data_IF_274482558760
#
_entry.id   IF_274482558760
#
_cell.length_a   1.000
_cell.length_b   1.000
_cell.length_c   1.000
_cell.angle_alpha   90.00
_cell.angle_beta   90.00
_cell.angle_gamma   90.00
#
_symmetry.space_group_name_H-M   'P 1'
#
loop_
_entity.id
_entity.type
_entity.pdbx_description
1 polymer ?
#
# COMPACT_ATOMS: atom_id res chain seq x y z
N UNK A 1 12.12 11.51 14.60
CA UNK A 1 11.34 10.81 15.25
C UNK A 1 9.75 10.47 15.76
N UNK A 2 9.44 11.71 15.36
CA UNK A 2 8.19 12.53 15.31
C UNK A 2 6.91 11.88 15.22
N UNK A 3 7.12 11.72 13.52
CA UNK A 3 6.19 10.84 13.15
C UNK A 3 6.01 9.07 13.03
N UNK A 4 6.90 8.88 13.33
CA UNK A 4 6.71 7.01 13.61
C UNK A 4 6.26 7.00 15.00
N UNK A 5 6.72 7.96 15.73
CA UNK A 5 6.12 7.76 17.25
C UNK A 5 4.44 8.25 17.57
N UNK A 6 4.03 8.72 16.08
CA UNK A 6 2.60 9.03 16.29
C UNK A 6 1.77 7.96 15.42
N UNK A 7 2.01 7.03 14.09
CA UNK A 7 2.47 5.96 14.03
C UNK A 7 2.23 4.79 14.56
N UNK A 8 3.19 4.85 15.43
CA UNK A 8 2.97 3.57 16.71
C UNK A 8 1.97 3.51 17.35
N UNK A 9 0.79 4.58 17.11
CA UNK A 9 0.34 5.07 18.36
C UNK A 9 -1.25 4.78 18.11
N UNK A 10 -1.40 5.02 16.55
CA UNK A 10 -2.50 5.11 16.16
C UNK A 10 -2.65 3.21 15.83
N UNK A 11 -4.50 3.18 15.50
CA UNK A 11 -4.93 1.91 15.35
C UNK A 11 -4.72 1.36 14.17
N UNK A 12 -4.64 1.97 13.12
CA UNK A 12 -4.13 1.36 12.12
C UNK A 12 -3.70 2.85 10.93
N UNK A 13 -2.54 2.45 10.14
CA UNK A 13 -2.22 3.60 8.67
C UNK A 13 -3.24 2.87 7.61
N UNK A 14 -3.19 4.29 7.09
CA UNK A 14 -3.91 3.79 5.71
C UNK A 14 -3.14 4.91 4.47
N UNK A 15 -2.33 4.87 3.71
CA UNK A 15 -1.76 5.52 2.73
C UNK A 15 -1.41 4.93 1.76
N UNK A 16 -0.42 5.51 0.89
CA UNK A 16 -0.24 5.27 -0.06
C UNK A 16 1.61 4.10 -0.16
N UNK A 17 2.36 3.55 -1.34
CA UNK A 17 3.49 3.13 -1.22
C UNK A 17 4.72 4.02 -1.38
N UNK A 18 4.88 4.87 0.17
CA UNK A 18 5.97 5.57 0.54
C UNK A 18 6.41 5.23 1.51
N UNK A 19 7.25 6.16 2.29
CA UNK A 19 7.86 5.65 3.53
C UNK A 19 7.34 5.96 4.69
N UNK A 20 6.37 6.16 4.83
CA UNK A 20 5.38 6.53 5.95
C UNK A 20 4.49 5.15 6.25
N UNK A 21 4.59 3.84 5.06
CA UNK A 21 3.73 2.66 5.18
C UNK A 21 5.02 1.22 5.64
N UNK A 22 6.45 1.86 5.28
CA UNK A 22 7.44 1.22 6.07
C UNK A 22 7.52 1.45 7.40
N UNK A 23 7.36 3.12 8.01
CA UNK A 23 7.39 3.09 9.04
C UNK A 23 6.00 2.43 9.97
N UNK A 24 5.15 2.08 9.28
CA UNK A 24 3.96 2.07 10.52
C UNK A 24 4.14 0.06 9.96
N UNK A 25 4.64 -0.16 9.32
CA UNK A 25 5.63 -1.74 9.41
C UNK A 25 6.26 -1.90 10.74
N UNK A 26 7.50 -0.99 10.34
CA UNK A 26 8.54 -0.97 11.67
C UNK A 26 7.98 -0.52 12.67
N UNK A 27 7.20 0.13 12.97
CA UNK A 27 6.55 -0.05 14.34
C UNK A 27 5.28 -0.36 14.96
N UNK A 28 5.43 -1.55 14.13
CA UNK A 28 4.12 -2.83 14.56
C UNK A 28 2.24 -2.14 14.19
N UNK A 29 2.66 -1.03 13.37
CA UNK A 29 0.84 -0.78 12.85
C UNK A 29 0.25 -1.26 11.91
N UNK A 30 -1.10 -1.80 12.17
CA UNK A 30 -1.44 -1.95 11.17
C UNK A 30 -2.14 -1.69 9.87
N UNK A 31 -1.47 -1.89 8.73
CA UNK A 31 -1.30 -0.93 7.81
C UNK A 31 -2.28 -1.17 6.35
N UNK A 32 -2.38 -0.40 5.45
CA UNK A 32 -3.50 -0.65 4.22
C UNK A 32 -2.42 -0.03 2.94
N UNK A 33 -1.95 -0.11 2.47
CA UNK A 33 -1.47 0.96 1.24
C UNK A 33 -2.38 0.19 -0.18
N UNK A 34 -2.21 1.87 -0.72
CA UNK A 34 -2.26 2.03 -1.87
C UNK A 34 -1.65 1.99 -3.30
N UNK A 35 -1.54 1.24 -4.03
CA UNK A 35 -0.23 0.58 -4.89
C UNK A 35 -1.32 1.78 -6.34
N UNK A 36 0.21 2.46 -6.77
CA UNK A 36 -0.47 2.76 -8.37
C UNK A 36 0.37 1.83 -9.19
N UNK A 37 1.65 2.45 -9.99
CA UNK A 37 1.94 1.36 -10.71
C UNK A 37 3.70 0.55 -10.18
N UNK A 38 3.26 0.57 -8.80
CA UNK A 38 4.61 0.17 -7.90
C UNK A 38 4.41 -1.44 -7.79
N UNK A 39 4.55 -2.43 -7.69
CA UNK A 39 4.76 -3.71 -7.19
C UNK A 39 4.86 -3.86 -5.66
N UNK A 40 3.78 -4.08 -5.39
CA UNK A 40 3.59 -4.39 -3.33
C UNK A 40 4.25 -5.85 -3.63
N UNK A 41 5.05 -6.61 -4.60
CA UNK A 41 5.86 -7.78 -4.61
C UNK A 41 7.32 -7.61 -4.31
N UNK A 42 7.58 -6.41 -4.38
CA UNK A 42 8.96 -5.61 -4.12
C UNK A 42 8.58 -4.77 -2.82
N UNK A 43 7.73 -3.75 -3.00
CA UNK A 43 7.88 -2.44 -1.86
C UNK A 43 7.03 -2.71 -1.20
N UNK A 44 6.11 -3.77 -1.07
CA UNK A 44 4.96 -4.12 0.75
C UNK A 44 5.46 -4.19 1.43
N UNK A 45 4.43 -4.14 2.50
CA UNK A 45 4.53 -3.86 3.87
C UNK A 45 4.68 -5.06 4.47
N UNK A 46 6.16 -5.18 4.18
CA UNK A 46 7.31 -5.99 4.13
C UNK A 46 7.75 -6.54 6.26
N UNK A 47 6.95 -7.56 6.37
CA UNK A 47 7.65 -7.73 8.09
C UNK A 47 9.11 -8.68 7.78
N UNK A 48 10.01 -8.28 8.67
CA UNK A 48 11.67 -9.30 9.03
C UNK A 48 11.85 -10.24 8.51
N UNK A 49 10.57 -10.76 8.29
CA UNK A 49 10.91 -12.56 7.78
C UNK A 49 10.71 -12.00 5.92
N UNK A 50 10.12 -11.52 5.88
CA UNK A 50 10.24 -11.25 4.02
C UNK A 50 8.39 -11.25 3.85
N UNK A 51 7.48 -12.31 4.61
CA UNK A 51 6.20 -12.26 4.92
C UNK A 51 5.37 -10.87 4.79
N UNK A 52 3.89 -11.03 4.54
CA UNK A 52 2.79 -9.39 4.86
C UNK A 52 3.61 -9.33 5.99
N UNK A 53 3.75 -8.34 7.18
CA UNK A 53 3.66 -7.87 8.54
C UNK A 53 2.89 -8.47 9.32
N UNK A 54 3.19 -9.66 9.93
CA UNK A 54 1.68 -10.56 10.84
C UNK A 54 0.25 -10.70 10.17
N UNK A 55 0.17 -10.64 8.91
CA UNK A 55 -0.94 -10.41 8.28
C UNK A 55 -2.01 -9.40 8.32
N UNK A 56 -1.15 -8.36 8.98
CA UNK A 56 -2.09 -7.16 9.49
C UNK A 56 -1.72 -5.92 8.11
N UNK A 57 -0.90 -6.14 6.96
CA UNK A 57 -0.28 -5.01 6.07
C UNK A 57 -1.19 -5.84 4.99
N UNK A 58 -2.19 -4.90 4.27
CA UNK A 58 -2.99 -4.66 2.91
C UNK A 58 -2.42 -4.37 1.85
N UNK A 59 -2.17 -4.92 0.83
CA UNK A 59 -1.66 -4.08 -0.88
C UNK A 59 -3.16 -4.18 -1.07
N UNK A 60 -3.53 -3.02 -1.48
CA UNK A 60 -4.39 -2.79 -2.49
C UNK A 60 -3.75 -2.75 -4.05
N UNK A 61 -4.29 -3.17 -5.14
CA UNK A 61 -3.82 -2.97 -6.45
C UNK A 61 -5.27 -3.07 -7.17
N UNK A 62 -5.04 -1.86 -8.30
CA UNK A 62 -6.23 -2.60 -9.45
C UNK A 62 -5.41 -3.51 -10.52
N UNK A 63 -6.36 -4.74 -10.53
CA UNK A 63 -5.70 -5.57 -11.45
C UNK A 63 -5.35 -5.28 -12.64
N UNK A 64 -6.57 -4.64 -13.33
CA UNK A 64 -6.29 -3.57 -14.22
C UNK A 64 -5.06 -2.35 -14.95
N UNK A 65 -4.37 -2.00 -14.04
CA UNK A 65 -3.44 -0.67 -13.77
C UNK A 65 -2.53 -0.59 -14.52
N UNK A 66 -2.20 -1.52 -15.93
CA UNK A 66 -1.56 -1.49 -16.53
C UNK A 66 -1.87 -2.32 -17.78
N UNK A 67 -2.39 -1.75 -19.18
CA UNK A 67 -3.05 -2.50 -20.44
C UNK A 67 -1.53 -2.16 -21.60
N UNK A 68 -0.48 -1.86 -20.94
CA UNK A 68 0.76 -2.08 -21.85
C UNK A 68 1.82 -3.27 -21.11
N UNK A 69 1.63 -3.78 -19.64
CA UNK A 69 2.37 -4.75 -19.67
C UNK A 69 4.06 -4.11 -18.96
N UNK A 70 3.64 -2.57 -18.57
CA UNK A 70 4.73 -1.86 -18.19
C UNK A 70 3.97 -1.54 -16.59
N UNK A 71 3.11 -2.91 -16.47
CA UNK A 71 3.12 -2.81 -14.80
C UNK A 71 4.19 -2.87 -13.60
N UNK A 72 4.53 -1.89 -12.67
CA UNK A 72 5.65 -2.57 -12.45
C UNK A 72 6.90 -1.96 -12.77
N UNK A 73 7.63 -0.90 -14.03
CA UNK A 73 8.79 -0.20 -14.31
C UNK A 73 8.34 1.17 -13.75
N UNK A 74 8.78 1.63 -13.26
CA UNK A 74 9.03 3.22 -13.13
C UNK A 74 9.73 3.77 -14.57
N UNK A 75 8.31 4.06 -15.32
CA UNK A 75 8.70 5.22 -16.60
C UNK A 75 8.64 6.54 -16.59
N UNK A 76 9.33 7.58 -16.90
CA UNK A 76 8.79 8.68 -16.90
C UNK A 76 6.92 8.77 -17.44
N UNK A 77 6.70 9.79 -16.60
CA UNK A 77 4.70 9.99 -16.30
C UNK A 77 4.41 9.69 -17.68
N UNK A 78 4.71 10.05 -18.81
CA UNK A 78 4.45 10.23 -19.85
C UNK A 78 4.07 8.89 -20.92
N UNK A 79 4.88 7.57 -20.18
CA UNK A 79 4.55 6.75 -20.67
C UNK A 79 3.66 6.40 -20.40
N UNK A 80 2.43 6.53 -19.54
CA UNK A 80 0.81 5.83 -19.27
C UNK A 80 0.05 7.19 -19.78
N UNK A 81 -0.51 6.81 -20.44
CA UNK A 81 -1.82 8.07 -20.95
C UNK A 81 -2.32 8.09 -19.77
N UNK A 82 -2.44 9.10 -18.60
CA UNK A 82 -3.48 9.50 -17.82
C UNK A 82 -2.87 8.75 -16.59
N UNK A 83 -1.49 7.67 -16.09
CA UNK A 83 -1.45 7.14 -14.72
C UNK A 83 -2.67 6.92 -14.12
N UNK A 84 -4.18 6.63 -14.86
CA UNK A 84 -4.88 6.49 -13.36
C UNK A 84 -5.29 5.32 -12.71
N UNK A 85 -4.39 4.09 -12.57
CA UNK A 85 -4.30 3.10 -11.72
C UNK A 85 -5.00 3.56 -10.60
N UNK A 86 -4.47 4.59 -9.87
CA UNK A 86 -4.99 5.26 -8.34
C UNK A 86 -6.58 5.40 -8.65
N UNK A 87 -6.99 6.21 -9.72
CA UNK A 87 -8.21 6.44 -9.80
C UNK A 87 -8.92 5.53 -10.10
N UNK A 88 -9.02 4.32 -10.27
CA UNK A 88 -9.59 2.97 -10.69
C UNK A 88 -9.68 2.38 -9.35
N UNK A 89 -9.07 2.45 -7.95
CA UNK A 89 -9.43 1.72 -6.71
C UNK A 89 -10.84 2.42 -6.21
N UNK A 90 -11.44 1.55 -6.00
CA UNK A 90 -12.95 1.86 -5.72
C UNK A 90 -12.79 2.47 -3.76
N UNK A 91 -13.10 3.23 -3.68
CA UNK A 91 -13.34 3.39 -2.22
C UNK A 91 -13.89 2.08 -1.19
N UNK A 92 -15.05 1.36 -1.62
CA UNK A 92 -15.30 0.40 -1.22
C UNK A 92 -14.27 -0.60 -0.59
N UNK A 93 -13.37 -1.00 -1.48
CA UNK A 93 -12.00 -1.90 -1.84
C UNK A 93 -11.10 -1.26 -0.25
N UNK A 94 -11.08 -0.11 -0.38
CA UNK A 94 -10.13 0.84 0.60
C UNK A 94 -10.75 0.06 1.94
N UNK A 95 -12.28 0.64 1.75
CA UNK A 95 -12.69 1.04 3.00
C UNK A 95 -12.71 -0.75 3.84
N UNK A 96 -13.15 -1.61 3.04
CA UNK A 96 -13.38 -3.12 3.12
C UNK A 96 -11.87 -3.52 3.86
N UNK A 97 -10.97 -3.19 3.34
CA UNK A 97 -9.25 -3.59 3.75
C UNK A 97 -9.41 -3.19 4.89
N UNK A 98 -9.45 -1.64 5.26
CA UNK A 98 -9.06 -1.10 6.74
C UNK A 98 -10.29 -1.45 8.03
N UNK A 99 -11.56 -2.22 7.42
CA UNK A 99 -12.39 -2.89 8.45
C UNK A 99 -12.15 -4.29 8.63
N UNK A 100 -11.10 -4.93 7.77
CA UNK A 100 -10.86 -6.09 7.92
C UNK A 100 -9.66 -6.58 8.93
N UNK A 101 -9.10 -5.25 9.23
CA UNK A 101 -7.63 -5.19 9.75
C UNK A 101 -8.47 -5.09 11.62
N UNK A 102 -9.88 -4.56 12.04
CA UNK A 102 -10.44 -4.06 13.32
C UNK A 102 -11.10 -5.59 13.44
N UNK A 103 -11.36 -6.57 12.42
CA UNK A 103 -12.06 -7.89 12.86
C UNK A 103 -11.40 -9.25 13.16
N UNK A 104 -10.03 -8.63 13.27
CA UNK A 104 -9.30 -9.91 13.83
C UNK A 104 -8.99 -9.93 15.34
#
# INVERSE_FOLDING_TARGET
>A
ATLAALIGRADAYLGNDSVPLHLAVAMGTPAVAIYGPTDPRVYGPWGPEGGTYAGKGIAIVDPGACSQGRAFRPGPLDACPGCRCIDRVDTSTVTNAVLNLFER
#
